data_IF_384852592720
#
_entry.id   IF_384852592720
#
_cell.length_a   1.000
_cell.length_b   1.000
_cell.length_c   1.000
_cell.angle_alpha   90.00
_cell.angle_beta   90.00
_cell.angle_gamma   90.00
#
_symmetry.space_group_name_H-M   'P 1'
#
loop_
_entity.id
_entity.type
_entity.pdbx_description
1 polymer ?
#
# COMPACT_ATOMS: atom_id res chain seq x y z
N UNK A 1 -7.55 -19.93 -22.25
CA UNK A 1 -6.04 -20.47 -21.17
C UNK A 1 -6.15 -19.63 -19.93
N UNK A 2 -6.17 -20.38 -18.71
CA UNK A 2 -6.45 -20.34 -17.12
C UNK A 2 -5.22 -20.91 -17.12
N UNK A 3 -4.14 -20.13 -16.86
CA UNK A 3 -3.17 -20.58 -16.08
C UNK A 3 -3.23 -20.46 -14.49
N UNK A 4 -2.93 -21.43 -14.11
CA UNK A 4 -3.10 -21.58 -12.24
C UNK A 4 -1.59 -21.22 -11.84
N UNK A 5 -1.91 -20.68 -10.52
CA UNK A 5 -0.75 -20.38 -9.64
C UNK A 5 0.42 -20.75 -9.75
N UNK A 6 0.04 -22.44 -9.72
CA UNK A 6 1.09 -23.57 -10.04
C UNK A 6 1.76 -23.50 -11.09
N UNK A 7 1.18 -23.44 -11.93
CA UNK A 7 2.16 -23.13 -13.32
C UNK A 7 3.35 -22.08 -13.49
N UNK A 8 2.79 -20.94 -12.82
CA UNK A 8 4.24 -20.19 -12.74
C UNK A 8 5.39 -20.78 -11.43
N UNK A 9 5.10 -21.17 -10.50
CA UNK A 9 5.98 -21.90 -9.84
C UNK A 9 7.12 -23.09 -10.65
N UNK A 10 6.34 -23.68 -11.45
CA UNK A 10 6.83 -24.76 -12.00
C UNK A 10 8.24 -24.08 -13.06
N UNK A 11 7.68 -23.63 -13.74
CA UNK A 11 8.95 -22.92 -14.71
C UNK A 11 10.29 -22.35 -13.97
N UNK A 12 10.24 -22.15 -12.58
CA UNK A 12 10.98 -22.00 -11.93
C UNK A 12 12.70 -22.80 -12.14
N UNK A 13 12.50 -23.52 -12.48
CA UNK A 13 13.55 -24.32 -12.64
C UNK A 13 14.47 -24.80 -13.85
N UNK A 14 14.60 -23.88 -14.67
CA UNK A 14 15.08 -23.21 -16.20
C UNK A 14 15.13 -21.65 -16.06
N UNK A 15 16.84 -21.88 -16.11
CA UNK A 15 18.05 -20.77 -15.58
C UNK A 15 17.45 -19.23 -16.66
N UNK A 16 17.19 -18.47 -16.00
CA UNK A 16 16.15 -17.33 -16.67
C UNK A 16 18.02 -16.85 -16.87
N UNK A 17 18.39 -16.27 -18.20
CA UNK A 17 18.95 -15.40 -18.20
C UNK A 17 18.29 -13.50 -18.30
N UNK A 18 18.60 -13.38 -16.52
CA UNK A 18 18.09 -11.88 -16.36
C UNK A 18 19.09 -11.01 -17.55
N UNK A 19 18.08 -10.29 -18.46
CA UNK A 19 18.34 -9.47 -19.27
C UNK A 19 18.29 -8.16 -18.58
N UNK A 20 19.29 -7.36 -18.68
CA UNK A 20 19.63 -6.16 -18.28
C UNK A 20 18.70 -5.09 -17.28
N UNK A 21 17.58 -5.17 -16.96
CA UNK A 21 16.11 -5.07 -16.57
C UNK A 21 16.33 -5.05 -14.97
N UNK A 22 15.54 -3.99 -14.17
CA UNK A 22 15.07 -4.31 -12.80
C UNK A 22 14.24 -5.26 -12.75
N UNK A 23 14.24 -6.33 -12.13
CA UNK A 23 13.98 -7.43 -12.36
C UNK A 23 12.04 -7.64 -11.43
N UNK A 24 11.32 -7.84 -12.05
CA UNK A 24 10.07 -7.40 -11.16
C UNK A 24 9.27 -9.02 -10.68
N UNK A 25 9.58 -9.20 -8.94
CA UNK A 25 8.77 -9.77 -8.50
C UNK A 25 7.33 -9.80 -8.13
N UNK A 26 6.34 -11.22 -8.25
CA UNK A 26 5.28 -10.95 -8.19
C UNK A 26 4.93 -12.21 -6.69
N UNK A 27 4.86 -11.82 -6.30
CA UNK A 27 4.01 -12.28 -4.65
C UNK A 27 2.87 -12.71 -4.38
N UNK A 28 1.86 -13.84 -4.27
CA UNK A 28 0.59 -14.68 -4.58
C UNK A 28 0.66 -14.64 -2.78
N UNK A 29 -0.94 -14.56 -2.22
CA UNK A 29 -0.82 -14.50 -0.75
C UNK A 29 -2.79 -14.84 -0.48
N UNK A 30 -3.12 -15.76 0.08
CA UNK A 30 -4.53 -16.13 0.67
C UNK A 30 -5.05 -15.65 1.18
N UNK A 31 -4.06 -14.20 1.90
CA UNK A 31 -4.77 -13.36 2.61
C UNK A 31 -5.23 -12.00 2.12
N UNK A 32 -6.58 -11.95 2.10
CA UNK A 32 -7.77 -10.87 1.59
C UNK A 32 -6.96 -9.50 2.25
N UNK A 33 -7.09 -9.53 3.57
CA UNK A 33 -7.14 -8.21 4.32
C UNK A 33 -5.72 -7.52 4.28
N UNK A 34 -5.52 -6.02 4.20
CA UNK A 34 -4.58 -5.48 4.51
C UNK A 34 -3.58 -5.46 5.34
N UNK A 35 -4.03 -5.95 6.53
CA UNK A 35 -3.47 -5.96 7.56
C UNK A 35 -2.19 -7.09 7.70
N UNK A 36 -3.23 -8.40 6.78
CA UNK A 36 -2.10 -9.54 7.01
C UNK A 36 -1.42 -9.75 6.27
N UNK A 37 -1.94 -8.86 4.81
CA UNK A 37 -0.64 -8.87 3.82
C UNK A 37 0.59 -8.22 4.57
N UNK A 38 0.45 -6.90 5.34
CA UNK A 38 1.34 -5.90 5.38
C UNK A 38 1.98 -7.12 6.46
N UNK A 39 1.73 -7.45 7.43
CA UNK A 39 2.65 -8.60 8.31
C UNK A 39 3.19 -9.83 7.80
N UNK A 40 2.78 -10.08 6.51
CA UNK A 40 3.18 -11.17 5.81
C UNK A 40 4.14 -10.68 5.01
N UNK A 41 4.26 -9.42 4.24
CA UNK A 41 5.13 -8.93 3.85
C UNK A 41 6.55 -8.42 4.28
N UNK A 42 6.21 -7.69 5.56
CA UNK A 42 6.89 -7.35 6.60
C UNK A 42 8.06 -8.75 7.07
N UNK A 43 7.68 -9.74 7.26
CA UNK A 43 8.40 -10.55 7.67
C UNK A 43 9.25 -11.84 6.47
N UNK A 44 8.96 -11.10 5.24
CA UNK A 44 9.21 -11.45 3.92
C UNK A 44 11.23 -11.49 3.89
N UNK A 45 11.80 -12.47 4.26
CA UNK A 45 13.37 -12.40 4.45
C UNK A 45 14.05 -11.52 3.46
N UNK A 46 13.60 -12.23 2.51
CA UNK A 46 14.47 -11.87 0.58
C UNK A 46 14.65 -10.81 0.51
N UNK A 47 13.30 -9.72 1.01
CA UNK A 47 13.71 -7.95 0.95
C UNK A 47 13.80 -7.27 2.63
N UNK A 48 14.39 -8.26 3.56
CA UNK A 48 14.43 -7.61 4.74
C UNK A 48 15.73 -6.79 4.97
N UNK A 49 16.75 -6.56 3.99
CA UNK A 49 17.29 -5.07 3.94
C UNK A 49 16.78 -4.05 3.19
N UNK A 50 15.73 -4.18 2.20
CA UNK A 50 14.97 -3.04 1.57
C UNK A 50 13.93 -2.39 1.96
N UNK A 51 14.04 -0.92 1.69
CA UNK A 51 13.19 -0.05 2.29
C UNK A 51 11.39 -0.71 1.61
N UNK A 52 10.63 -0.40 2.35
CA UNK A 52 9.21 -1.53 1.72
C UNK A 52 8.37 0.03 1.84
N UNK A 53 8.10 0.46 -0.01
CA UNK A 53 7.32 1.73 0.08
C UNK A 53 6.06 1.07 -0.50
N UNK A 54 4.91 1.50 0.17
CA UNK A 54 3.64 0.88 -0.61
C UNK A 54 2.76 1.81 -1.21
N UNK A 55 2.59 1.76 -2.47
CA UNK A 55 2.17 2.58 -3.44
C UNK A 55 0.41 2.23 -3.51
N UNK A 56 -0.83 3.20 -2.85
CA UNK A 56 -1.83 3.04 -3.26
C UNK A 56 -2.70 4.15 -4.29
N UNK A 57 -3.53 4.09 -4.16
CA UNK A 57 -4.77 5.13 -4.82
C UNK A 57 -5.05 5.75 -3.86
N UNK A 58 -6.06 7.10 -3.55
CA UNK A 58 -6.42 7.71 -2.90
C UNK A 58 -8.02 6.63 -2.68
N UNK A 59 -8.41 5.97 -2.79
CA UNK A 59 -9.47 5.56 -3.18
C UNK A 59 -9.61 4.03 -1.85
N UNK A 60 -7.95 3.38 -2.15
CA UNK A 60 -7.35 2.34 -1.58
C UNK A 60 -7.14 3.02 -0.17
N UNK A 61 -6.57 4.23 -0.17
CA UNK A 61 -6.30 4.73 1.67
C UNK A 61 -7.40 4.83 2.64
N UNK A 62 -8.18 5.26 1.65
CA UNK A 62 -9.67 5.28 2.71
C UNK A 62 -10.25 4.06 3.27
N UNK A 63 -10.01 3.01 2.46
CA UNK A 63 -10.54 1.61 2.56
C UNK A 63 -9.63 0.65 3.49
N UNK A 64 -8.31 1.55 2.93
CA UNK A 64 -7.46 0.98 4.10
C UNK A 64 -7.46 1.42 5.88
N UNK A 65 -8.22 2.44 5.88
CA UNK A 65 -8.03 3.02 7.32
C UNK A 65 -9.12 3.26 7.83
N UNK A 66 -10.44 2.29 7.42
CA UNK A 66 -11.94 2.11 7.47
C UNK A 66 -11.91 0.65 8.63
N UNK A 67 -11.99 1.21 9.58
CA UNK A 67 -11.71 0.02 10.78
C UNK A 67 -12.92 -1.37 10.22
N UNK A 68 -14.02 -0.95 10.43
CA UNK A 68 -15.16 -1.98 9.93
C UNK A 68 -14.65 -3.34 8.84
N UNK A 69 -13.58 -3.27 7.98
CA UNK A 69 -12.75 -4.27 7.80
C UNK A 69 -11.67 -5.04 8.69
N UNK A 70 -11.90 -4.50 10.34
CA UNK A 70 -11.00 -5.04 10.47
C UNK A 70 -11.10 -6.21 11.84
N UNK A 71 -10.72 -7.23 12.28
CA UNK A 71 -11.00 -7.38 13.35
C UNK A 71 -9.60 -7.95 14.38
N UNK A 72 -9.82 -7.05 15.61
CA UNK A 72 -11.16 -5.82 15.91
C UNK A 72 -10.58 -4.86 15.15
N UNK A 73 -11.84 -4.21 15.15
CA UNK A 73 -12.47 -2.84 14.60
C UNK A 73 -11.15 -1.50 15.01
N UNK A 74 -9.72 -1.64 14.51
CA UNK A 74 -8.59 -1.27 15.00
C UNK A 74 -8.13 -1.11 13.28
N UNK A 75 -6.85 0.08 13.72
CA UNK A 75 -5.18 0.24 12.51
C UNK A 75 -4.37 -0.28 13.42
N UNK A 76 -3.98 -0.67 14.66
CA UNK A 76 -3.16 -0.40 15.17
C UNK A 76 -1.89 -2.26 14.28
N UNK A 77 -2.59 -2.94 13.74
CA UNK A 77 -2.07 -3.92 12.40
C UNK A 77 -1.17 -3.17 11.51
N UNK A 78 -1.69 -1.57 11.07
CA UNK A 78 -1.01 -1.44 9.92
C UNK A 78 0.16 -0.77 9.88
N UNK A 79 0.71 -0.75 11.50
CA UNK A 79 2.07 -0.09 11.23
C UNK A 79 2.86 -0.26 10.38
N UNK A 80 3.34 -1.77 10.00
CA UNK A 80 4.19 -2.75 8.84
C UNK A 80 4.25 -2.04 7.37
N UNK A 81 3.01 -1.24 7.16
CA UNK A 81 2.72 -0.57 5.64
C UNK A 81 3.31 0.56 5.68
N UNK A 82 3.11 1.40 7.03
CA UNK A 82 3.97 2.98 7.06
C UNK A 82 5.03 3.24 7.21
N UNK A 83 6.11 1.93 8.02
CA UNK A 83 7.35 1.89 8.64
C UNK A 83 8.66 2.67 7.37
N UNK A 84 8.03 1.61 6.49
CA UNK A 84 9.31 2.31 5.07
C UNK A 84 8.56 3.48 3.83
N UNK A 85 7.23 3.99 4.56
CA UNK A 85 6.77 4.96 3.84
C UNK A 85 5.26 4.56 2.70
N UNK A 86 4.71 5.52 2.85
CA UNK A 86 3.07 5.19 1.75
C UNK A 86 3.33 6.36 0.77
N UNK A 87 3.27 6.10 -0.65
CA UNK A 87 2.68 6.67 -1.60
C UNK A 87 1.38 7.04 -2.05
N UNK A 88 0.20 7.80 -1.72
CA UNK A 88 -0.72 7.97 -2.12
C UNK A 88 -1.12 8.82 -3.79
N UNK A 89 -1.35 8.13 -4.44
CA UNK A 89 -2.19 9.38 -5.42
C UNK A 89 -3.22 9.27 -5.57
N UNK A 90 -3.58 10.79 -5.98
CA UNK A 90 -4.71 11.08 -6.02
C UNK A 90 -5.43 10.97 -7.34
N UNK A 91 -6.73 11.14 -7.40
CA UNK A 91 -7.62 10.82 -8.45
C UNK A 91 -8.43 11.99 -9.08
N UNK A 92 -8.30 12.18 -10.50
CA UNK A 92 -9.42 12.65 -10.75
C UNK A 92 -10.82 12.14 -10.99
N UNK A 93 -11.40 12.58 -9.87
CA UNK A 93 -12.80 12.26 -9.60
C UNK A 93 -13.69 13.35 -9.24
N UNK A 94 -15.32 12.76 -8.59
CA UNK A 94 -16.17 13.57 -8.00
C UNK A 94 -15.52 14.41 -7.07
N UNK A 95 -14.70 14.10 -6.22
CA UNK A 95 -13.67 14.47 -5.07
C UNK A 95 -12.77 15.68 -5.57
N UNK A 96 -12.80 16.37 -5.82
CA UNK A 96 -11.43 17.61 -5.83
C UNK A 96 -9.82 17.36 -5.38
N UNK A 97 -9.11 17.48 -6.07
CA UNK A 97 -7.85 17.15 -5.90
C UNK A 97 -7.62 18.00 -4.41
N UNK A 98 -7.82 18.73 -4.01
CA UNK A 98 -8.21 19.91 -3.12
C UNK A 98 -8.59 19.27 -1.70
N UNK A 99 -9.47 18.70 -2.27
CA UNK A 99 -10.45 18.10 -0.77
C UNK A 99 -10.07 16.79 -0.74
N UNK A 100 -9.25 15.75 -1.70
CA UNK A 100 -8.60 15.10 -0.90
C UNK A 100 -7.18 15.05 -0.20
N UNK A 101 -6.39 16.34 -0.11
CA UNK A 101 -5.35 16.56 0.02
C UNK A 101 -5.60 16.91 1.23
N UNK A 102 -6.92 17.62 1.38
CA UNK A 102 -7.23 18.07 2.80
C UNK A 102 -7.86 17.25 3.60
N UNK A 103 -8.19 15.96 3.27
CA UNK A 103 -8.66 15.15 3.79
C UNK A 103 -7.47 14.35 4.48
N UNK A 104 -6.58 13.96 3.64
CA UNK A 104 -5.08 13.35 4.24
C UNK A 104 -4.53 14.21 5.26
N UNK A 105 -4.58 15.46 4.95
CA UNK A 105 -3.96 16.01 5.96
C UNK A 105 -4.54 16.34 7.42
N UNK A 106 -5.98 16.12 7.22
CA UNK A 106 -7.15 16.17 8.44
C UNK A 106 -6.87 14.62 9.43
N UNK A 107 -6.05 13.51 8.55
CA UNK A 107 -6.07 12.39 9.41
C UNK A 107 -5.07 12.87 10.74
N UNK A 108 -3.89 13.58 10.36
CA UNK A 108 -2.88 13.51 11.40
C UNK A 108 -3.03 14.16 12.69
N UNK A 109 -4.09 15.28 13.25
CA UNK A 109 -4.32 15.61 14.20
C UNK A 109 -4.48 14.60 15.86
N UNK A 110 -3.58 15.18 16.75
CA UNK A 110 -3.89 14.93 18.02
C UNK A 110 -4.87 14.02 18.60
N UNK A 111 -5.16 13.20 18.48
CA UNK A 111 -6.68 12.94 18.96
C UNK A 111 -7.60 12.55 17.56
N UNK A 112 -7.32 12.72 16.55
CA UNK A 112 -7.64 12.48 15.48
C UNK A 112 -8.40 11.47 15.15
N UNK A 113 -8.81 11.06 14.45
CA UNK A 113 -9.89 10.34 13.26
C UNK A 113 -8.38 8.92 13.04
N UNK A 114 -7.53 8.99 13.03
CA UNK A 114 -6.61 7.80 12.88
C UNK A 114 -5.91 7.63 14.27
N UNK A 115 -5.54 8.36 15.35
CA UNK A 115 -5.20 7.68 16.89
C UNK A 115 -6.58 7.31 17.17
N UNK A 116 -7.82 7.80 17.11
CA UNK A 116 -8.88 7.00 18.00
C UNK A 116 -9.08 5.66 17.56
N UNK A 117 -8.77 5.82 16.09
CA UNK A 117 -8.93 4.03 15.96
C UNK A 117 -7.50 3.00 15.76
N UNK A 118 -6.99 3.42 16.78
CA UNK A 118 -5.68 3.11 17.16
C UNK A 118 -4.26 2.73 15.88
N UNK A 119 -4.68 3.77 14.99
CA UNK A 119 -3.30 4.59 14.06
C UNK A 119 -2.55 4.93 15.08
N UNK A 120 -1.53 6.13 14.05
CA UNK A 120 -0.42 7.07 14.79
C UNK A 120 -0.67 8.11 13.87
N UNK A 121 -0.71 9.38 14.29
CA UNK A 121 -0.58 10.69 13.69
C UNK A 121 0.49 10.87 13.00
N UNK A 122 1.75 9.93 13.35
CA UNK A 122 3.36 9.77 12.38
C UNK A 122 2.87 9.40 10.95
N UNK A 123 2.08 8.64 10.64
CA UNK A 123 1.98 8.43 9.52
C UNK A 123 1.42 9.31 8.09
N UNK A 124 0.84 9.94 8.56
CA UNK A 124 0.30 11.27 7.48
C UNK A 124 1.72 11.98 7.46
N UNK A 125 2.42 11.96 8.48
CA UNK A 125 3.85 13.02 7.94
C UNK A 125 4.55 12.42 6.93
N UNK A 126 4.41 10.75 7.53
CA UNK A 126 5.28 9.98 6.28
C UNK A 126 4.66 9.57 5.32
N UNK A 127 3.45 9.86 4.50
CA UNK A 127 3.16 9.65 3.25
C UNK A 127 3.38 10.78 2.39
N UNK A 128 3.50 10.45 1.02
CA UNK A 128 4.15 11.00 -0.10
C UNK A 128 2.80 11.28 -0.94
N UNK A 129 2.19 12.02 -0.91
CA UNK A 129 0.89 12.38 -1.76
C UNK A 129 1.17 13.34 -3.46
N UNK A 130 0.57 12.49 -4.10
CA UNK A 130 1.21 12.38 -5.21
C UNK A 130 -0.10 13.34 -6.71
N UNK A 131 0.16 14.17 -7.02
CA UNK A 131 -0.94 14.77 -7.41
C UNK A 131 -1.50 14.12 -9.24
N UNK A 132 -2.83 14.37 -9.77
CA UNK A 132 -2.47 13.82 -11.00
C UNK A 132 -2.35 14.42 -11.95
N UNK A 133 -1.16 13.68 -12.42
CA UNK A 133 -0.48 14.25 -13.56
C UNK A 133 -1.16 14.19 -14.97
N UNK A 134 -1.61 15.15 -15.65
CA UNK A 134 -1.95 15.75 -16.68
C UNK A 134 -0.78 14.57 -17.94
N UNK A 135 -1.41 13.92 -18.65
CA UNK A 135 -0.78 13.28 -19.33
C UNK A 135 -0.30 14.47 -20.41
N UNK A 136 1.12 14.74 -20.57
CA UNK A 136 0.99 15.54 -21.99
C UNK A 136 0.83 15.14 -22.76
N UNK A 137 -0.22 15.80 -23.82
CA UNK A 137 -0.63 15.17 -25.23
C UNK A 137 0.92 14.97 -25.98
N UNK A 138 1.79 14.52 -26.41
CA UNK A 138 3.01 15.27 -27.29
C UNK A 138 2.15 14.91 -29.12
#
# INVERSE_FOLDING_TARGET
>A
MRVLAEDVTRERGAGHEVGDGEGVDIGLTSHALFVDKARIIAKEPTYASAKKIFILGFDTLKRLLEVRYYDPPTLSGLGPLFEGGVRVHLRAGEEGEKEQREWIEGLGGEGGELERNGGKAEWVRGMEVLGVRMRREE
#
